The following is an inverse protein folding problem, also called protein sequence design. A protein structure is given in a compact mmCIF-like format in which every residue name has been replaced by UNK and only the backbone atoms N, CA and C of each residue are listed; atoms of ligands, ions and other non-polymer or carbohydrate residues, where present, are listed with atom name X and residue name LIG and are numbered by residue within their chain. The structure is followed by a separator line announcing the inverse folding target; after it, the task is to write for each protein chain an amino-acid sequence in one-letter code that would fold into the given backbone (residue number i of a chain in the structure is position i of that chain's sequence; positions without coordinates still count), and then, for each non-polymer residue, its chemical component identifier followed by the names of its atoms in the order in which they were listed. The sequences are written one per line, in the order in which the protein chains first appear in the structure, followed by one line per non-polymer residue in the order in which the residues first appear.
data_IF_202882043116
#
_entry.id   IF_202882043116
#
_cell.length_a   1.000
_cell.length_b   1.000
_cell.length_c   1.000
_cell.angle_alpha   90.00
_cell.angle_beta   90.00
_cell.angle_gamma   90.00
#
_symmetry.space_group_name_H-M   'P 1'
#
loop_
_entity.id
_entity.type
_entity.pdbx_description
1 polymer ?
#
# COMPACT_ATOMS: atom_id res chain seq x y z
N UNK A 1 5.24 18.36 21.39
CA UNK A 1 5.64 17.62 20.44
C UNK A 1 6.06 16.47 20.17
N UNK A 2 5.44 16.31 19.02
CA UNK A 2 5.73 14.49 18.82
C UNK A 2 6.65 13.90 18.39
N UNK A 3 7.30 13.30 19.50
CA UNK A 3 8.64 12.56 18.79
C UNK A 3 8.26 11.04 19.09
N UNK A 4 8.32 10.54 17.81
CA UNK A 4 8.42 8.87 18.05
C UNK A 4 6.98 8.50 17.29
N UNK A 5 6.13 9.26 16.78
CA UNK A 5 5.20 8.98 15.48
C UNK A 5 5.45 7.82 14.75
N UNK A 6 4.69 7.03 14.97
CA UNK A 6 5.05 5.47 14.67
C UNK A 6 4.34 5.83 12.75
N UNK A 7 5.12 5.46 11.86
CA UNK A 7 4.42 5.64 10.78
C UNK A 7 3.97 4.43 10.43
N UNK A 8 3.14 4.13 9.73
CA UNK A 8 2.51 3.05 8.97
C UNK A 8 2.36 2.99 7.63
N UNK A 9 3.00 1.97 6.90
CA UNK A 9 3.21 1.97 5.37
C UNK A 9 2.05 1.13 5.31
N UNK A 10 1.24 2.24 3.98
CA UNK A 10 0.02 1.78 2.78
C UNK A 10 0.85 0.68 1.87
N UNK A 11 0.47 0.02 1.28
CA UNK A 11 0.54 -0.80 0.11
C UNK A 11 -0.75 -0.36 -0.42
N UNK A 12 -0.53 -0.66 -1.77
CA UNK A 12 -1.92 -0.31 -3.01
C UNK A 12 -2.94 -1.38 -2.89
N UNK A 13 -2.55 -2.32 -2.29
CA UNK A 13 -3.00 -3.68 -2.07
C UNK A 13 -4.05 -3.96 -1.24
N UNK A 14 -4.17 -2.67 -0.16
CA UNK A 14 -4.96 -2.33 1.17
C UNK A 14 -5.62 -1.14 0.26
N UNK A 15 -5.15 -0.47 -0.29
CA UNK A 15 -5.98 1.15 -1.19
C UNK A 15 -7.16 0.77 -1.73
N UNK A 16 -6.92 -0.20 -2.66
CA UNK A 16 -8.21 -0.62 -3.64
C UNK A 16 -8.99 -1.42 -2.77
N UNK A 17 -9.20 -2.18 -2.27
CA UNK A 17 -10.40 -2.54 -1.33
C UNK A 17 -11.03 -1.23 -0.53
N UNK A 18 -10.57 -0.41 -0.33
CA UNK A 18 -11.35 0.98 0.67
C UNK A 18 -12.02 1.67 -0.74
N UNK A 19 -11.87 1.08 -1.40
CA UNK A 19 -12.88 2.25 -2.35
C UNK A 19 -13.29 1.32 -3.28
N UNK A 20 -13.03 0.23 -3.71
CA UNK A 20 -13.69 -1.06 -4.70
C UNK A 20 -14.61 -1.58 -3.22
N UNK A 21 -15.75 -2.69 -3.94
CA UNK A 21 -16.06 -3.19 -3.17
C UNK A 21 -15.62 -4.65 -3.47
N UNK A 22 -14.73 -5.44 -2.49
CA UNK A 22 -13.82 -6.62 -3.12
C UNK A 22 -14.02 -7.15 -1.43
N UNK A 23 -13.67 -8.61 -1.49
CA UNK A 23 -13.96 -9.04 -0.51
C UNK A 23 -13.47 -8.93 0.73
N UNK A 24 -12.20 -8.27 0.73
CA UNK A 24 -11.26 -7.30 1.70
C UNK A 24 -11.89 -6.21 2.07
N UNK A 25 -12.71 -5.46 1.58
CA UNK A 25 -12.55 -4.03 1.50
C UNK A 25 -13.76 -4.10 3.07
N UNK A 26 -14.68 -4.97 3.65
CA UNK A 26 -14.91 -4.54 5.18
C UNK A 26 -13.68 -4.77 6.21
N UNK A 27 -12.13 -5.43 5.91
CA UNK A 27 -11.40 -5.63 6.93
C UNK A 27 -10.24 -4.49 7.23
N UNK A 28 -10.44 -4.24 5.32
CA UNK A 28 -9.14 -2.78 5.21
C UNK A 28 -10.21 -1.54 5.67
N UNK A 29 -11.55 -1.46 5.63
CA UNK A 29 -11.71 -0.36 5.84
C UNK A 29 -12.25 -0.22 7.58
N UNK A 30 -12.42 -1.55 8.23
CA UNK A 30 -12.32 -1.43 9.47
C UNK A 30 -10.91 -0.84 10.16
N UNK A 31 -9.76 -1.92 9.41
CA UNK A 31 -8.68 -1.62 10.04
C UNK A 31 -8.34 0.55 9.97
N UNK A 32 -8.38 1.00 8.81
CA UNK A 32 -8.43 2.03 8.08
C UNK A 32 -9.16 3.41 9.41
N UNK A 33 -10.34 2.86 9.84
CA UNK A 33 -10.90 3.18 10.75
C UNK A 33 -10.48 3.44 12.29
N UNK A 34 -9.89 2.36 12.86
CA UNK A 34 -8.96 2.20 13.63
C UNK A 34 -7.53 2.50 13.88
N UNK A 35 -6.88 2.86 12.45
CA UNK A 35 -5.68 3.34 12.77
C UNK A 35 -5.51 4.88 13.08
N UNK A 36 -4.71 5.00 14.09
CA UNK A 36 -3.94 6.38 14.91
C UNK A 36 -2.89 6.85 14.15
N UNK A 37 -2.11 6.39 13.80
CA UNK A 37 -0.42 6.39 13.60
C UNK A 37 -0.69 7.12 12.02
N UNK A 38 0.46 7.52 11.59
CA UNK A 38 0.62 8.63 10.39
C UNK A 38 0.43 7.58 9.08
N UNK A 39 -0.31 7.55 8.12
CA UNK A 39 -0.02 6.66 7.02
C UNK A 39 0.64 7.63 6.33
N UNK A 40 1.53 6.32 5.40
CA UNK A 40 2.40 6.71 4.38
C UNK A 40 2.30 6.06 3.01
N UNK A 41 2.50 6.44 2.03
CA UNK A 41 2.49 5.62 0.80
C UNK A 41 3.83 6.30 0.03
N UNK A 42 4.51 5.53 -0.55
CA UNK A 42 5.07 5.98 -1.90
C UNK A 42 4.23 6.42 -2.94
N UNK A 43 4.42 7.93 -3.62
CA UNK A 43 4.19 8.26 -4.65
C UNK A 43 3.60 7.23 -6.02
N UNK A 44 4.47 6.21 -5.91
CA UNK A 44 4.33 4.84 -6.77
C UNK A 44 2.98 4.29 -6.57
N UNK A 45 1.98 4.71 -5.30
CA UNK A 45 0.68 3.80 -5.42
C UNK A 45 -0.55 4.68 -6.20
N UNK A 46 0.14 5.98 -7.13
CA UNK A 46 -0.73 6.58 -7.48
C UNK A 46 -1.18 6.24 -8.79
N UNK A 47 -0.26 5.83 -9.62
CA UNK A 47 0.13 5.15 -11.12
C UNK A 47 -0.69 3.41 -10.72
N UNK A 48 -0.44 2.89 -9.57
CA UNK A 48 -0.69 1.59 -9.04
C UNK A 48 -2.14 1.47 -8.86
N UNK A 49 -2.39 2.63 -8.26
CA UNK A 49 -4.32 2.88 -8.04
C UNK A 49 -4.34 2.53 -9.67
N UNK A 50 -4.78 3.46 -10.20
CA UNK A 50 -5.36 3.66 -11.41
C UNK A 50 -5.11 2.50 -12.47
N UNK A 51 -3.94 2.07 -12.39
CA UNK A 51 -3.74 0.58 -13.20
C UNK A 51 -4.91 -0.63 -12.83
N UNK A 52 -5.36 -0.24 -11.21
CA UNK A 52 -6.28 -1.45 -10.62
C UNK A 52 -7.59 -0.92 -10.99
N UNK A 53 -7.86 0.16 -11.14
CA UNK A 53 -8.61 0.53 -11.83
C UNK A 53 -8.94 0.59 -13.45
N UNK A 54 -8.45 0.79 -14.03
CA UNK A 54 -8.03 0.11 -15.30
C UNK A 54 -7.85 -1.11 -15.33
N UNK A 55 -7.75 -2.44 -15.00
CA UNK A 55 -7.80 -3.74 -15.02
C UNK A 55 -9.78 -3.84 -14.64
N UNK A 56 -9.71 -3.66 -13.89
CA UNK A 56 -11.27 -3.87 -13.40
C UNK A 56 -12.37 -3.59 -14.39
N UNK A 57 -12.13 -2.18 -14.59
CA UNK A 57 -12.93 -1.98 -16.24
C UNK A 57 -12.70 -2.48 -17.34
N UNK A 58 -11.58 -2.86 -17.70
CA UNK A 58 -11.70 -3.75 -19.16
C UNK A 58 -11.77 -5.03 -18.84
N UNK A 59 -12.05 -5.57 -17.67
CA UNK A 59 -12.39 -6.93 -17.42
C UNK A 59 -13.89 -7.12 -17.06
N UNK A 60 -14.79 -6.11 -17.31
CA UNK A 60 -15.84 -5.85 -16.67
C UNK A 60 -16.51 -5.80 -15.31
N UNK A 61 -15.44 -5.97 -14.72
CA UNK A 61 -15.78 -5.80 -12.84
C UNK A 61 -16.50 -4.66 -12.44
N UNK A 62 -15.96 -3.33 -13.08
CA UNK A 62 -16.62 -2.27 -12.63
C UNK A 62 -16.99 -1.50 -14.10
N UNK A 63 -17.81 -0.26 -14.14
CA UNK A 63 -18.01 0.47 -15.02
C UNK A 63 -17.33 1.69 -14.65
N UNK A 64 -17.29 2.88 -16.34
CA UNK A 64 -16.71 3.94 -16.19
C UNK A 64 -16.71 5.32 -14.95
N UNK A 65 -18.22 4.96 -14.34
CA UNK A 65 -18.51 6.23 -13.52
C UNK A 65 -18.03 5.16 -12.09
N UNK A 66 -18.35 4.38 -12.21
CA UNK A 66 -17.39 3.24 -10.85
C UNK A 66 -15.90 3.72 -10.64
N UNK A 67 -15.06 3.62 -11.48
CA UNK A 67 -13.93 3.75 -11.68
C UNK A 67 -13.31 5.33 -11.31
N UNK A 68 -14.25 5.81 -11.96
CA UNK A 68 -14.53 8.01 -11.58
C UNK A 68 -15.08 8.01 -10.28
N UNK A 69 -15.72 7.88 -9.58
CA UNK A 69 -16.42 7.70 -8.20
C UNK A 69 -14.98 7.16 -7.16
N UNK A 70 -14.41 5.98 -7.65
CA UNK A 70 -13.67 5.43 -6.77
C UNK A 70 -11.89 6.15 -6.96
N UNK A 71 -11.77 6.78 -7.96
CA UNK A 71 -10.51 7.81 -7.90
C UNK A 71 -11.16 8.57 -6.98
N UNK A 72 -12.11 9.62 -7.36
CA UNK A 72 -12.35 10.96 -6.80
C UNK A 72 -12.18 10.71 -5.22
N UNK A 73 -12.64 9.56 -4.57
CA UNK A 73 -12.56 9.36 -3.15
C UNK A 73 -10.68 8.75 -2.94
N UNK A 74 -10.28 8.36 -3.40
CA UNK A 74 -8.94 8.24 -3.70
C UNK A 74 -8.07 9.06 -3.25
N UNK A 75 -8.40 10.23 -4.52
CA UNK A 75 -7.70 11.37 -4.20
C UNK A 75 -8.04 12.24 -3.24
N UNK A 76 -9.38 12.06 -2.29
CA UNK A 76 -9.62 13.17 -0.79
C UNK A 76 -9.01 12.31 -0.16
N UNK A 77 -8.80 11.01 -0.31
CA UNK A 77 -7.99 10.24 1.17
C UNK A 77 -6.58 10.92 1.08
N UNK A 78 -5.76 10.50 -0.01
CA UNK A 78 -4.12 11.23 -0.67
C UNK A 78 -4.28 12.50 0.11
N UNK A 79 -4.96 13.63 -0.08
CA UNK A 79 -5.01 15.13 0.37
C UNK A 79 -5.37 15.22 1.91
N UNK A 80 -6.47 14.26 2.36
CA UNK A 80 -6.21 14.10 3.77
C UNK A 80 -5.43 13.24 4.86
N UNK A 81 -5.21 12.55 4.73
CA UNK A 81 -4.64 11.26 5.61
C UNK A 81 -3.32 10.78 5.05
N UNK A 82 -3.07 10.50 3.65
CA UNK A 82 -2.05 9.96 3.20
C UNK A 82 -0.89 11.16 3.30
N UNK A 83 0.22 10.71 3.90
CA UNK A 83 1.24 11.51 3.04
C UNK A 83 2.05 10.64 1.98
N UNK A 84 2.08 11.30 0.92
CA UNK A 84 3.05 10.63 -0.14
C UNK A 84 4.37 11.03 -0.04
N UNK A 85 5.46 9.58 -0.28
CA UNK A 85 6.92 9.82 -0.06
C UNK A 85 7.11 9.85 -1.39
N UNK A 86 8.36 10.74 -2.11
CA UNK A 86 8.60 11.02 -3.40
C UNK A 86 9.47 9.47 -3.53
N UNK A 87 9.11 9.06 -5.00
CA UNK A 87 10.33 7.73 -5.18
C UNK A 87 11.51 8.17 -6.28
N UNK A 88 12.58 8.29 -5.08
CA UNK A 88 14.04 8.81 -6.00
C UNK A 88 15.09 7.72 -6.42
N UNK A 89 16.01 7.89 -7.05
CA UNK A 89 16.92 6.89 -7.56
C UNK A 89 17.71 5.67 -6.55
N UNK A 90 17.74 6.36 -5.90
CA UNK A 90 18.20 5.68 -4.57
C UNK A 90 17.44 4.53 -3.54
N UNK A 91 16.29 4.46 -4.17
CA UNK A 91 14.94 4.09 -3.78
C UNK A 91 15.18 2.49 -4.88
N UNK A 92 14.95 2.98 -6.25
CA UNK A 92 14.93 2.21 -7.09
C UNK A 92 16.29 1.09 -6.82
N UNK A 93 17.47 1.69 -6.53
CA UNK A 93 18.55 1.17 -6.84
C UNK A 93 18.55 -0.31 -5.19
N UNK A 94 17.63 0.23 -4.28
CA UNK A 94 17.48 -0.69 -2.88
C UNK A 94 16.23 -1.70 -3.49
N UNK A 95 15.33 -1.14 -4.42
CA UNK A 95 14.36 -1.97 -4.79
C UNK A 95 14.93 -2.98 -5.33
N UNK A 96 16.21 -3.19 -6.59
CA UNK A 96 16.59 -3.83 -7.32
C UNK A 96 17.46 -4.90 -6.74
N UNK A 97 17.89 -4.21 -5.38
CA UNK A 97 18.72 -4.93 -4.47
C UNK A 97 17.91 -6.13 -3.73
N UNK A 98 16.20 -5.70 -3.60
CA UNK A 98 15.60 -6.73 -2.88
C UNK A 98 15.34 -7.69 -3.90
N UNK A 99 14.97 -7.31 -4.93
CA UNK A 99 14.49 -8.19 -6.45
C UNK A 99 15.56 -9.06 -6.70
N UNK A 100 17.00 -8.89 -6.14
CA UNK A 100 17.63 -9.53 -7.00
C UNK A 100 18.27 -10.93 -6.07
N UNK A 101 17.94 -10.97 -4.79
CA UNK A 101 17.36 -11.92 -3.93
C UNK A 101 16.63 -12.79 -4.53
N UNK A 102 16.74 -13.49 -5.44
CA UNK A 102 15.52 -14.63 -5.75
C UNK A 102 14.77 -15.18 -4.89
N UNK A 103 15.40 -15.48 -3.54
CA UNK A 103 14.40 -15.89 -2.66
C UNK A 103 13.75 -15.26 -2.02
N UNK A 104 13.51 -14.39 -2.37
CA UNK A 104 12.24 -13.48 -1.59
C UNK A 104 10.78 -13.53 -2.45
N UNK A 105 11.34 -13.78 -3.48
CA UNK A 105 10.06 -14.06 -4.63
C UNK A 105 9.61 -12.58 -5.12
N UNK A 106 9.96 -11.41 -4.45
CA UNK A 106 9.63 -9.75 -4.92
C UNK A 106 9.32 -9.65 -6.20
N UNK A 107 7.95 -8.76 -6.64
CA UNK A 107 8.29 -8.41 -7.98
C UNK A 107 9.01 -7.18 -7.72
N UNK A 108 9.14 -6.38 -8.83
CA UNK A 108 9.48 -5.04 -8.87
C UNK A 108 8.68 -3.74 -8.00
N UNK A 109 7.37 -4.11 -8.47
CA UNK A 109 6.56 -2.72 -7.66
C UNK A 109 6.44 -2.82 -6.14
N UNK A 110 6.35 -4.26 -5.99
CA UNK A 110 6.75 -4.62 -4.39
C UNK A 110 7.43 -4.37 -3.61
N UNK A 111 8.77 -4.74 -4.09
CA UNK A 111 10.43 -3.90 -3.65
C UNK A 111 10.11 -2.93 -3.87
N UNK A 112 9.71 -2.18 -4.40
CA UNK A 112 10.00 -0.91 -4.38
C UNK A 112 9.03 0.10 -3.42
N UNK A 113 7.80 -0.94 -3.29
CA UNK A 113 7.16 -0.19 -1.62
C UNK A 113 7.96 -0.19 -0.49
N UNK A 114 8.60 -1.91 -0.29
CA UNK A 114 9.19 -1.96 0.37
C UNK A 114 10.77 -1.21 0.91
N UNK A 115 11.03 -0.79 0.00
CA UNK A 115 12.37 0.12 0.24
C UNK A 115 12.11 1.63 0.11
N UNK A 116 10.79 1.83 0.15
CA UNK A 116 10.32 3.25 0.44
C UNK A 116 9.97 3.12 1.48
N UNK A 117 9.23 2.04 2.15
CA UNK A 117 8.75 1.98 3.62
C UNK A 117 9.97 1.88 4.71
N UNK A 118 10.81 1.52 4.18
CA UNK A 118 12.04 1.13 5.01
C UNK A 118 13.05 2.50 5.39
N UNK A 119 13.31 3.17 3.71
CA UNK A 119 13.18 4.16 3.91
C UNK A 119 12.91 5.80 4.92
N UNK A 120 11.87 5.07 4.75
CA UNK A 120 10.71 5.71 5.76
C UNK A 120 10.65 6.07 7.21
N UNK A 121 11.72 4.76 7.63
CA UNK A 121 11.25 3.81 8.77
C UNK A 121 10.24 3.79 9.48
N UNK A 122 9.54 3.46 8.32
CA UNK A 122 8.13 2.81 9.09
C UNK A 122 8.16 1.43 9.71
N UNK A 123 7.90 1.52 10.68
CA UNK A 123 7.29 0.22 12.26
C UNK A 123 6.55 -0.84 11.32
N UNK A 124 5.10 -0.36 10.77
CA UNK A 124 4.39 -1.21 10.40
C UNK A 124 4.33 -0.67 9.08
N UNK A 125 3.63 -2.32 8.37
CA UNK A 125 3.34 -2.19 7.05
C UNK A 125 1.90 -2.63 6.47
N UNK A 126 1.01 -2.11 6.26
CA UNK A 126 -0.61 -2.73 5.92
C UNK A 126 -0.23 -3.42 4.38
N UNK A 127 -0.55 -4.55 4.41
CA UNK A 127 -0.69 -5.14 3.11
C UNK A 127 -1.59 -6.50 3.24
N UNK A 128 -2.00 -6.54 2.27
CA UNK A 128 -3.11 -7.80 1.77
C UNK A 128 -2.01 -9.05 1.01
N UNK A 129 -1.13 -8.54 0.26
CA UNK A 129 0.02 -9.17 -0.41
C UNK A 129 0.90 -9.97 0.90
N UNK A 130 0.73 -11.60 0.77
CA UNK A 130 1.61 -12.76 1.57
C UNK A 130 3.00 -12.61 1.42
N UNK A 131 3.81 -12.23 -0.15
CA UNK A 131 4.93 -12.26 -0.20
C UNK A 131 5.82 -11.04 0.22
N UNK A 132 4.68 -9.43 0.10
CA UNK A 132 5.35 -8.44 0.56
C UNK A 132 5.24 -8.29 2.40
N UNK A 133 4.58 -9.14 3.07
CA UNK A 133 4.18 -8.83 4.23
C UNK A 133 5.51 -9.93 4.70
N UNK A 134 5.61 -11.03 4.06
CA UNK A 134 7.01 -12.09 4.61
C UNK A 134 8.35 -10.98 4.73
N UNK A 135 8.30 -10.50 3.33
CA UNK A 135 9.42 -9.85 3.35
C UNK A 135 9.88 -8.53 3.81
N UNK A 136 8.30 -7.71 4.14
CA UNK A 136 8.90 -6.58 5.36
C UNK A 136 9.13 -7.08 6.45
N UNK A 137 8.60 -8.05 6.97
CA UNK A 137 9.23 -8.55 8.60
C UNK A 137 10.39 -8.77 8.91
N UNK A 138 11.36 -9.64 7.31
CA UNK A 138 12.59 -9.83 7.04
C UNK A 138 12.95 -8.26 7.39
N UNK A 139 12.81 -7.43 7.18
CA UNK A 139 13.47 -5.98 7.30
C UNK A 139 12.62 -5.07 8.69
N UNK A 140 12.05 -6.29 9.78
CA UNK A 140 11.80 -5.64 10.95
C UNK A 140 10.90 -4.75 10.49
N UNK A 141 9.48 -4.53 9.43
CA UNK A 141 8.56 -3.80 9.24
C UNK A 141 7.63 -4.86 9.52
N UNK A 142 6.76 -4.68 11.16
CA UNK A 142 5.56 -5.32 11.29
C UNK A 142 4.37 -5.29 10.56
N UNK A 143 3.87 -6.24 9.67
CA UNK A 143 2.53 -6.43 9.17
C UNK A 143 1.42 -6.19 10.08
N UNK A 144 0.34 -4.90 9.97
CA UNK A 144 -0.74 -4.82 10.72
C UNK A 144 -1.43 -6.40 10.48
N UNK A 145 -1.99 -6.89 11.25
CA UNK A 145 -3.37 -7.29 11.22
C UNK A 145 -4.44 -6.65 10.25
N UNK A 146 -4.79 -7.41 9.34
CA UNK A 146 -5.63 -7.40 8.38
C UNK A 146 -6.46 -8.55 8.44
N UNK A 147 -7.08 -9.35 9.35
CA UNK A 147 -7.70 -10.70 9.37
C UNK A 147 -8.67 -10.51 9.98
N UNK A 148 -10.03 -10.80 8.88
CA UNK A 148 -11.33 -11.13 9.40
C UNK A 148 -11.14 -11.87 10.71
N UNK A 149 -11.63 -11.67 11.91
CA UNK A 149 -12.26 -12.63 12.86
C UNK A 149 -12.93 -13.72 12.48
N UNK A 150 -12.95 -14.53 12.02
CA UNK A 150 -13.62 -15.82 11.46
C UNK A 150 -14.76 -16.60 12.57
#
# INVERSE_FOLDING_TARGET
MTRFSTVVYVDTSVLVPLFLNEPHSAVAAGWYAREKNELVAAAWCIPEFASALGIKQRTGAIDAQQALAAWSRFERMVAADLRLLPVEPVHFHRAAELVLDAASALRAGDALHLACAEAAGAKHMATLDEVLSRNALRLKIKPVALRSRG
#
